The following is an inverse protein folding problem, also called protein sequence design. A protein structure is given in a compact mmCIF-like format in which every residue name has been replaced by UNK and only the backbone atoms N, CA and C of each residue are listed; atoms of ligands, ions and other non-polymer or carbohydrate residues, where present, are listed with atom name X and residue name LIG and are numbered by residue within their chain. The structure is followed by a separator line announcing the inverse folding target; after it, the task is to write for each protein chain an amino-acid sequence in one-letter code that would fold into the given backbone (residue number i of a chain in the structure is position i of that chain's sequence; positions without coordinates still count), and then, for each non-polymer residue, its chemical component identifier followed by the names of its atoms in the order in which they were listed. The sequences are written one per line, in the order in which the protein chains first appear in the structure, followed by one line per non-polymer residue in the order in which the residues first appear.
data_IF_698199902458
#
_entry.id   IF_698199902458
#
_cell.length_a   1.000
_cell.length_b   1.000
_cell.length_c   1.000
_cell.angle_alpha   90.00
_cell.angle_beta   90.00
_cell.angle_gamma   90.00
#
_symmetry.space_group_name_H-M   'P 1'
#
loop_
_entity.id
_entity.type
_entity.pdbx_description
1 polymer ?
#
# COMPACT_ATOMS: atom_id res chain seq x y z
N UNK A 1 30.02 6.83 -12.26
CA UNK A 1 29.19 6.74 -11.02
C UNK A 1 28.91 5.26 -11.09
N UNK A 2 29.00 5.05 -10.13
CA UNK A 2 28.51 3.13 -9.99
C UNK A 2 27.06 3.11 -9.33
N UNK A 3 26.64 2.77 -10.50
CA UNK A 3 25.12 2.50 -10.65
C UNK A 3 24.31 1.49 -9.61
N UNK A 4 25.17 0.37 -9.15
CA UNK A 4 25.39 -0.95 -8.79
C UNK A 4 25.23 -0.54 -7.13
N UNK A 5 25.83 0.63 -6.71
CA UNK A 5 25.98 0.70 -5.04
C UNK A 5 24.58 1.15 -4.71
N UNK A 6 23.98 1.99 -5.45
CA UNK A 6 23.06 3.28 -5.24
C UNK A 6 21.38 2.20 -5.48
N UNK A 7 21.77 1.06 -6.48
CA UNK A 7 20.62 -0.17 -6.00
C UNK A 7 20.40 -1.06 -4.87
N UNK A 8 21.14 -1.43 -4.64
CA UNK A 8 21.83 -2.20 -3.39
C UNK A 8 21.17 -1.93 -2.33
N UNK A 9 22.14 -0.43 -2.11
CA UNK A 9 20.93 0.76 -0.77
C UNK A 9 19.87 0.64 -0.60
N UNK A 10 19.18 1.13 -1.79
CA UNK A 10 17.91 0.70 -2.01
C UNK A 10 17.04 -0.28 -1.95
N UNK A 11 17.77 -1.79 -2.11
CA UNK A 11 16.77 -3.03 -2.16
C UNK A 11 16.83 -2.95 -0.56
N UNK A 12 18.55 -2.63 -0.08
CA UNK A 12 18.52 -3.14 1.27
C UNK A 12 17.47 -2.17 2.25
N UNK A 13 17.08 -0.66 1.73
CA UNK A 13 16.31 0.02 2.21
C UNK A 13 14.84 -0.49 2.35
N UNK A 14 14.27 -0.78 1.10
CA UNK A 14 13.07 -1.38 1.14
C UNK A 14 12.83 -2.98 2.11
N UNK A 15 14.13 -3.90 1.83
CA UNK A 15 13.77 -4.98 3.31
C UNK A 15 13.86 -4.64 4.45
N UNK A 16 14.63 -3.12 4.66
CA UNK A 16 14.26 -3.03 5.82
C UNK A 16 13.04 -2.46 6.42
N UNK A 17 12.52 -1.37 5.31
CA UNK A 17 11.55 -1.43 5.79
C UNK A 17 9.89 -2.58 5.82
N UNK A 18 10.27 -3.37 4.73
CA UNK A 18 9.17 -4.72 5.01
C UNK A 18 9.60 -5.36 6.47
N UNK A 19 10.48 -5.42 7.08
CA UNK A 19 10.46 -5.79 7.99
C UNK A 19 10.10 -5.74 9.30
N UNK A 20 9.89 -4.11 8.94
CA UNK A 20 9.05 -3.63 10.40
C UNK A 20 7.74 -3.44 9.83
N UNK A 21 7.61 -3.72 8.56
CA UNK A 21 5.82 -3.82 8.57
C UNK A 21 4.72 -5.45 8.86
N UNK A 22 3.71 -4.70 9.56
CA UNK A 22 2.67 -5.88 9.35
C UNK A 22 2.64 -7.15 8.56
N UNK A 23 3.11 -8.25 7.99
CA UNK A 23 3.31 -9.18 6.96
C UNK A 23 1.88 -9.29 6.68
N UNK A 24 1.62 -9.54 5.56
CA UNK A 24 -0.04 -9.55 5.07
C UNK A 24 0.23 -11.32 4.75
N UNK A 25 -0.84 -12.17 5.22
CA UNK A 25 -0.64 -13.62 4.69
C UNK A 25 0.00 -13.70 3.09
N UNK A 26 0.61 -14.87 3.28
CA UNK A 26 1.45 -14.94 1.70
C UNK A 26 0.12 -14.92 0.34
N UNK A 27 -1.20 -15.55 0.61
CA UNK A 27 -1.77 -15.90 -0.45
C UNK A 27 -2.36 -14.54 -0.93
N UNK A 28 -2.65 -13.30 -0.05
CA UNK A 28 -2.60 -12.10 -0.33
C UNK A 28 -1.54 -11.10 -0.84
N UNK A 29 -0.26 -11.43 -0.66
CA UNK A 29 1.08 -10.75 -1.00
C UNK A 29 1.19 -11.50 -2.58
N UNK A 30 0.79 -12.80 -2.89
CA UNK A 30 1.01 -13.16 -4.13
C UNK A 30 -0.32 -13.34 -5.12
N UNK A 31 -1.75 -12.56 -4.64
CA UNK A 31 -2.62 -11.93 -5.30
C UNK A 31 -2.43 -10.52 -5.67
N UNK A 32 -1.86 -10.11 -5.08
CA UNK A 32 -1.25 -8.37 -4.95
C UNK A 32 0.02 -8.21 -6.66
N UNK A 33 0.81 -9.48 -6.51
CA UNK A 33 1.70 -9.51 -7.18
C UNK A 33 1.48 -9.96 -8.09
N UNK A 34 0.50 -10.61 -8.60
CA UNK A 34 -0.19 -11.48 -9.77
C UNK A 34 -1.22 -10.47 -10.47
N UNK A 35 -1.78 -9.89 -9.54
CA UNK A 35 -2.72 -8.62 -10.14
C UNK A 35 -1.88 -7.03 -11.13
N UNK A 36 -0.93 -6.60 -10.20
CA UNK A 36 0.31 -6.03 -10.51
C UNK A 36 0.67 -6.09 -12.13
N UNK A 37 1.30 -7.35 -11.93
CA UNK A 37 1.56 -8.26 -13.24
C UNK A 37 0.51 -8.20 -14.53
N UNK A 38 -0.76 -8.57 -14.36
CA UNK A 38 -2.16 -8.44 -14.88
C UNK A 38 -2.08 -6.50 -15.35
N UNK A 39 -2.02 -5.75 -14.49
CA UNK A 39 -2.65 -4.39 -14.59
C UNK A 39 -1.29 -3.99 -15.77
N UNK A 40 0.13 -4.07 -15.12
CA UNK A 40 0.87 -3.83 -16.41
C UNK A 40 0.53 -4.13 -17.48
N UNK A 41 0.50 -5.59 -17.96
CA UNK A 41 0.26 -5.94 -19.39
C UNK A 41 -1.23 -5.41 -19.71
N UNK A 42 -2.13 -5.17 -18.96
CA UNK A 42 -3.45 -4.30 -19.46
C UNK A 42 -3.26 -3.13 -20.12
N UNK A 43 -1.46 -2.09 -19.54
CA UNK A 43 -1.71 -1.19 -19.68
C UNK A 43 -0.73 -1.36 -20.75
N UNK A 44 -0.30 -1.94 -21.06
CA UNK A 44 0.54 -2.01 -22.79
C UNK A 44 -0.12 -2.61 -23.23
N UNK A 45 -0.83 -3.23 -23.41
CA UNK A 45 -2.05 -3.56 -24.80
C UNK A 45 -3.55 -2.86 -24.97
N UNK A 46 -4.17 -2.23 -23.74
CA UNK A 46 -5.41 -1.28 -23.26
C UNK A 46 -5.21 -0.49 -22.50
N UNK A 47 -4.50 0.68 -22.54
CA UNK A 47 -4.05 1.70 -21.63
C UNK A 47 -5.80 2.28 -21.14
N UNK A 48 -6.83 2.32 -22.04
CA UNK A 48 -8.09 2.85 -21.17
C UNK A 48 -8.55 1.62 -20.52
N UNK A 49 -8.35 0.46 -20.64
CA UNK A 49 -9.22 -0.60 -19.94
C UNK A 49 -7.90 -0.83 -18.69
N UNK A 50 -6.64 -0.83 -18.76
CA UNK A 50 -6.40 -0.19 -17.03
C UNK A 50 -6.28 0.91 -16.46
N UNK A 51 -6.64 1.87 -16.88
CA UNK A 51 -7.26 3.09 -16.38
C UNK A 51 -8.23 2.73 -15.75
N UNK A 52 -9.65 2.14 -16.61
CA UNK A 52 -11.13 1.39 -15.84
C UNK A 52 -11.07 0.83 -14.96
N UNK A 53 -9.86 0.14 -14.93
CA UNK A 53 -9.86 -1.65 -13.70
C UNK A 53 -8.69 -0.83 -12.61
N UNK A 54 -8.10 0.08 -12.88
CA UNK A 54 -7.55 1.02 -11.55
C UNK A 54 -8.58 1.84 -11.03
N UNK A 55 -9.54 2.83 -11.38
CA UNK A 55 -10.79 3.04 -10.78
C UNK A 55 -11.48 1.92 -10.22
N UNK A 56 -11.67 0.80 -10.56
CA UNK A 56 -12.23 0.05 -9.81
C UNK A 56 -11.09 -0.89 -8.30
N UNK A 57 -10.31 -0.17 -8.51
CA UNK A 57 -9.39 -0.62 -7.67
C UNK A 57 -9.03 0.40 -6.69
N UNK A 58 -9.14 1.81 -6.88
CA UNK A 58 -9.80 2.88 -6.04
C UNK A 58 -10.72 2.59 -5.38
N UNK A 59 -11.98 2.25 -5.82
CA UNK A 59 -13.10 2.40 -5.07
C UNK A 59 -12.66 1.04 -4.10
N UNK A 60 -12.52 -0.24 -4.30
CA UNK A 60 -12.39 -0.97 -3.75
C UNK A 60 -11.47 -0.39 -2.72
N UNK A 61 -10.16 -0.49 -3.01
CA UNK A 61 -9.35 0.59 -1.46
C UNK A 61 -10.11 1.58 -0.62
N UNK A 62 -10.99 2.34 -1.25
CA UNK A 62 -11.54 3.49 -0.90
C UNK A 62 -12.38 2.57 0.59
N UNK A 63 -13.20 1.76 -0.40
CA UNK A 63 -13.97 1.11 0.89
C UNK A 63 -13.80 0.10 1.57
N UNK A 64 -12.29 -0.10 1.31
CA UNK A 64 -12.01 -1.18 2.58
C UNK A 64 -11.09 -0.44 3.43
N UNK A 65 -10.28 -0.10 2.89
CA UNK A 65 -9.22 1.83 3.95
C UNK A 65 -10.42 2.31 4.71
N UNK A 66 -11.64 2.35 4.28
CA UNK A 66 -12.32 3.19 5.01
C UNK A 66 -12.71 2.40 6.87
N UNK A 67 -13.19 1.13 6.49
CA UNK A 67 -13.53 0.20 7.25
C UNK A 67 -12.16 -0.09 8.45
N UNK A 68 -11.51 -0.48 7.46
CA UNK A 68 -9.64 -0.52 8.09
C UNK A 68 -9.58 0.53 9.57
N UNK A 69 -9.63 1.57 8.88
CA UNK A 69 -9.44 2.97 9.51
C UNK A 69 -10.05 2.95 10.95
N UNK A 70 -11.58 2.80 10.45
CA UNK A 70 -12.56 2.73 11.49
C UNK A 70 -12.51 1.96 12.75
N UNK A 71 -12.29 0.87 12.47
CA UNK A 71 -11.13 -0.33 13.29
C UNK A 71 -10.19 -0.16 14.09
N UNK A 72 -9.45 0.53 13.24
CA UNK A 72 -8.13 1.05 13.97
C UNK A 72 -8.34 2.07 14.78
N UNK A 73 -8.87 2.95 14.85
CA UNK A 73 -9.31 4.13 15.71
C UNK A 73 -10.83 3.33 16.77
N UNK A 74 -11.50 2.32 16.85
CA UNK A 74 -12.25 1.66 17.63
C UNK A 74 -11.13 0.87 19.08
N UNK A 75 -10.03 0.34 18.35
CA UNK A 75 -9.35 -0.44 18.74
C UNK A 75 -8.05 0.61 19.72
N UNK A 76 -8.57 1.66 19.44
CA UNK A 76 -7.23 3.20 20.15
C UNK A 76 -6.00 2.99 19.90
N UNK A 77 -5.88 2.32 18.78
CA UNK A 77 -4.37 2.46 17.81
C UNK A 77 -3.98 3.73 17.63
N UNK A 78 -3.32 4.07 18.49
CA UNK A 78 -2.17 5.84 17.92
C UNK A 78 -1.82 5.86 16.66
N UNK A 79 -1.69 6.91 15.99
CA UNK A 79 -0.61 7.20 14.60
C UNK A 79 0.22 6.55 14.75
N UNK A 80 1.05 6.74 15.54
CA UNK A 80 2.48 6.24 15.77
C UNK A 80 2.76 4.50 15.79
N UNK A 81 1.82 4.06 16.69
CA UNK A 81 1.71 2.16 16.47
C UNK A 81 1.11 2.34 15.20
N UNK A 82 0.24 2.79 14.12
CA UNK A 82 -0.35 2.21 13.05
C UNK A 82 0.78 2.69 11.95
N UNK A 83 1.21 3.85 12.41
CA UNK A 83 2.56 4.35 10.88
C UNK A 83 3.98 3.36 11.44
N UNK A 84 4.52 2.88 12.72
CA UNK A 84 5.37 1.61 12.67
C UNK A 84 5.12 0.41 11.96
N UNK A 85 3.24 0.26 12.10
CA UNK A 85 3.20 -1.56 11.61
C UNK A 85 2.97 -1.47 10.08
N UNK A 86 2.90 -0.25 9.56
CA UNK A 86 2.92 0.12 8.06
C UNK A 86 4.17 0.35 7.97
N UNK A 87 5.14 0.92 8.32
CA UNK A 87 6.96 1.17 7.86
C UNK A 87 6.34 2.74 7.37
N UNK A 88 5.43 3.28 8.00
CA UNK A 88 5.20 4.56 7.33
C UNK A 88 5.83 6.11 8.82
N UNK A 89 5.66 6.94 8.86
CA UNK A 89 5.98 7.83 9.45
C UNK A 89 4.25 8.62 9.86
N UNK A 90 4.43 9.08 11.58
CA UNK A 90 2.93 9.42 11.75
C UNK A 90 2.45 10.26 11.25
N UNK A 91 3.02 11.41 10.04
CA UNK A 91 2.38 12.39 9.47
C UNK A 91 1.73 11.73 8.93
N UNK A 92 2.52 10.78 7.84
CA UNK A 92 1.96 10.05 6.13
C UNK A 92 0.68 9.17 7.63
N UNK A 93 1.23 8.67 8.33
CA UNK A 93 0.08 7.95 8.89
C UNK A 93 -1.26 8.68 9.41
N UNK A 94 -1.03 9.71 9.66
CA UNK A 94 -2.39 10.92 9.96
C UNK A 94 -3.18 10.88 8.91
N UNK A 95 -2.50 11.35 8.09
CA UNK A 95 -3.10 12.28 6.05
C UNK A 95 -3.83 10.70 5.69
N UNK A 96 -3.15 9.55 6.08
CA UNK A 96 -3.79 7.91 5.01
C UNK A 96 -4.90 7.92 6.03
N UNK A 97 -5.83 7.82 7.42
CA UNK A 97 -6.87 7.21 7.80
C UNK A 97 -7.40 8.72 8.09
N UNK A 98 -7.02 9.89 7.92
CA UNK A 98 -7.88 10.99 7.67
C UNK A 98 -8.42 10.72 6.21
N UNK A 99 -7.38 10.53 5.21
CA UNK A 99 -8.47 10.22 3.53
C UNK A 99 -9.38 9.16 3.60
N UNK A 100 -8.92 7.87 4.35
CA UNK A 100 -9.76 7.14 4.42
C UNK A 100 -11.11 7.09 5.57
N UNK A 101 -10.96 8.15 6.45
CA UNK A 101 -12.42 8.30 7.17
C UNK A 101 -12.85 9.12 6.41
N UNK A 102 -12.53 10.14 5.61
CA UNK A 102 -13.43 11.81 4.87
C UNK A 102 -14.11 11.06 3.73
N UNK A 103 -13.42 9.74 2.80
CA UNK A 103 -13.83 9.13 2.04
C UNK A 103 -14.28 7.76 1.69
N UNK A 104 -15.23 7.23 1.60
CA UNK A 104 -16.04 5.80 1.72
C UNK A 104 -16.29 5.50 0.45
#
# INVERSE_FOLDING_TARGET
MDVSASYDDWAGHIDTVARQTVPLPDDLTDTLTRLEGQLARLASQAPVAALRAVGELERLTRSIGHQAAHAAEADDLSPETIGKALGINAGATRSRLTHYQLHP
#
